data_IF_367606572026
#
_entry.id   IF_367606572026
#
_cell.length_a   1.000
_cell.length_b   1.000
_cell.length_c   1.000
_cell.angle_alpha   90.00
_cell.angle_beta   90.00
_cell.angle_gamma   90.00
#
_symmetry.space_group_name_H-M   'P 1'
#
loop_
_entity.id
_entity.type
_entity.pdbx_description
1 polymer ?
#
# COMPACT_ATOMS: atom_id res chain seq x y z
N UNK A 1 -48.76 -16.52 -11.52
CA UNK A 1 -47.75 -16.94 -10.28
C UNK A 1 -47.39 -18.71 -10.64
N UNK A 2 -46.67 -18.58 -11.96
CA UNK A 2 -45.75 -18.06 -12.77
C UNK A 2 -44.29 -18.98 -12.55
N UNK A 3 -43.99 -19.68 -13.46
CA UNK A 3 -43.20 -19.46 -14.44
C UNK A 3 -42.00 -20.02 -14.73
N UNK A 4 -41.51 -21.00 -15.14
CA UNK A 4 -41.33 -21.57 -15.90
C UNK A 4 -40.11 -21.34 -17.22
N UNK A 5 -39.76 -22.30 -17.23
CA UNK A 5 -38.64 -22.38 -18.28
C UNK A 5 -38.14 -21.45 -19.41
N UNK A 6 -37.02 -21.36 -19.85
CA UNK A 6 -36.34 -22.34 -20.62
C UNK A 6 -34.48 -22.05 -20.65
N UNK A 7 -33.80 -23.28 -20.83
CA UNK A 7 -32.29 -23.20 -21.80
C UNK A 7 -32.41 -22.10 -23.18
N UNK A 8 -31.17 -21.50 -22.70
CA UNK A 8 -30.62 -20.83 -23.56
C UNK A 8 -29.01 -20.88 -23.44
N UNK A 9 -28.24 -22.39 -23.63
CA UNK A 9 -27.81 -22.52 -25.18
C UNK A 9 -25.78 -21.84 -24.84
N UNK A 10 -25.06 -22.78 -24.78
CA UNK A 10 -23.62 -22.51 -24.77
C UNK A 10 -23.62 -21.65 -26.61
N UNK A 11 -22.63 -21.28 -26.59
CA UNK A 11 -22.74 -20.49 -28.34
C UNK A 11 -20.68 -20.51 -28.22
N UNK A 12 -20.58 -21.39 -29.13
CA UNK A 12 -19.13 -21.46 -29.60
C UNK A 12 -19.47 -21.77 -30.94
N UNK A 13 -18.93 -20.59 -32.10
CA UNK A 13 -18.61 -20.64 -33.32
C UNK A 13 -16.56 -20.70 -32.83
N UNK A 14 -15.70 -21.66 -33.22
CA UNK A 14 -15.27 -22.51 -34.59
C UNK A 14 -15.20 -21.36 -35.69
N UNK A 15 -14.41 -20.41 -35.35
CA UNK A 15 -13.09 -19.54 -36.73
C UNK A 15 -12.63 -20.62 -37.10
N UNK A 16 -12.79 -20.86 -38.36
CA UNK A 16 -11.70 -21.68 -39.52
C UNK A 16 -10.60 -21.10 -39.61
N UNK A 17 -9.45 -21.94 -39.72
CA UNK A 17 -8.00 -21.98 -39.57
C UNK A 17 -7.77 -21.78 -41.05
N UNK A 18 -6.97 -20.57 -41.97
CA UNK A 18 -6.28 -20.86 -42.94
C UNK A 18 -4.79 -20.82 -42.51
N UNK A 19 -4.02 -21.58 -42.84
CA UNK A 19 -2.79 -21.76 -42.28
C UNK A 19 -1.90 -21.99 -43.86
N UNK A 20 -0.79 -20.62 -43.76
CA UNK A 20 0.03 -20.87 -44.85
C UNK A 20 1.67 -20.86 -44.15
N UNK A 21 2.96 -21.83 -45.00
CA UNK A 21 4.19 -21.80 -44.37
C UNK A 21 4.90 -20.03 -44.85
N UNK A 22 5.81 -20.37 -44.04
CA UNK A 22 7.17 -21.63 -43.57
C UNK A 22 8.29 -20.92 -43.04
N UNK A 23 8.93 -21.26 -41.62
CA UNK A 23 9.85 -21.56 -41.23
C UNK A 23 9.72 -20.21 -40.24
N UNK A 24 10.29 -20.45 -38.86
CA UNK A 24 11.53 -21.51 -38.67
C UNK A 24 12.59 -20.64 -37.57
N UNK A 25 12.71 -22.07 -36.61
CA UNK A 25 13.90 -21.54 -35.49
C UNK A 25 13.69 -22.06 -34.30
N UNK A 26 14.11 -22.18 -33.13
CA UNK A 26 14.17 -23.35 -32.31
C UNK A 26 13.88 -22.10 -31.13
N UNK A 27 13.78 -23.14 -30.19
CA UNK A 27 12.87 -22.45 -28.81
C UNK A 27 13.84 -21.03 -27.82
N UNK A 28 13.35 -20.59 -26.49
CA UNK A 28 13.78 -19.19 -26.04
C UNK A 28 13.81 -18.19 -26.79
N UNK A 29 13.62 -17.00 -26.06
CA UNK A 29 13.74 -16.34 -24.85
C UNK A 29 13.35 -16.43 -24.01
N UNK A 30 13.77 -17.12 -22.47
CA UNK A 30 14.62 -16.25 -21.59
C UNK A 30 15.08 -14.15 -21.94
N UNK A 31 15.62 -13.94 -21.08
CA UNK A 31 15.99 -12.65 -21.47
C UNK A 31 15.26 -11.14 -21.69
N UNK A 32 14.94 -10.42 -20.39
CA UNK A 32 15.36 -10.12 -19.33
C UNK A 32 14.95 -8.91 -19.20
N UNK A 33 15.04 -8.50 -17.59
CA UNK A 33 14.88 -7.65 -16.76
C UNK A 33 13.92 -6.07 -17.55
N UNK A 34 12.62 -5.89 -17.49
CA UNK A 34 11.93 -4.63 -17.19
C UNK A 34 12.14 -4.02 -15.91
N UNK A 35 13.35 -3.55 -15.64
CA UNK A 35 14.25 -3.10 -15.00
C UNK A 35 13.72 -1.82 -15.06
N UNK A 36 12.26 -0.74 -14.91
CA UNK A 36 11.73 0.47 -15.40
C UNK A 36 11.79 1.25 -13.90
N UNK A 37 12.85 2.13 -13.86
CA UNK A 37 13.07 3.44 -12.98
C UNK A 37 11.24 4.26 -12.64
N UNK A 38 10.66 3.63 -12.29
CA UNK A 38 8.90 3.89 -11.94
C UNK A 38 9.02 4.88 -11.46
N UNK A 39 9.18 6.07 -11.56
CA UNK A 39 8.34 6.82 -10.06
C UNK A 39 7.63 6.97 -9.64
N UNK A 40 8.14 6.46 -8.29
CA UNK A 40 7.11 6.06 -6.65
C UNK A 40 5.92 6.74 -6.82
N UNK A 41 4.74 7.26 -7.68
CA UNK A 41 3.85 7.83 -7.69
C UNK A 41 2.75 7.09 -6.30
N UNK A 42 2.42 7.90 -5.55
CA UNK A 42 1.98 7.70 -4.33
C UNK A 42 0.06 7.02 -4.66
N UNK A 43 -0.07 6.09 -3.88
CA UNK A 43 -0.90 5.09 -4.18
C UNK A 43 -2.32 5.98 -4.43
N UNK A 44 -3.45 6.16 -5.27
CA UNK A 44 -4.15 6.39 -5.17
C UNK A 44 -5.17 6.95 -3.81
N UNK A 45 -5.76 7.62 -3.65
CA UNK A 45 -6.69 7.77 -2.43
C UNK A 45 -8.23 7.35 -2.92
N UNK A 46 -8.83 7.55 -1.84
CA UNK A 46 -10.01 7.15 -2.04
C UNK A 46 -11.06 7.53 -0.57
N UNK A 47 -12.43 7.78 -0.91
CA UNK A 47 -13.02 8.73 0.35
C UNK A 47 -13.31 6.85 0.82
N UNK A 48 -13.65 7.30 2.36
CA UNK A 48 -14.30 6.45 2.72
C UNK A 48 -15.65 5.10 2.45
N UNK A 49 -16.37 6.34 1.62
CA UNK A 49 -17.97 5.52 1.10
C UNK A 49 -17.19 5.02 -0.59
N UNK A 50 -16.23 5.62 -1.28
CA UNK A 50 -15.80 4.54 -2.43
C UNK A 50 -15.10 3.65 -1.98
N UNK A 51 -14.18 3.34 -0.95
CA UNK A 51 -13.78 2.32 0.31
C UNK A 51 -14.98 1.13 0.43
N UNK A 52 -15.65 1.53 0.86
CA UNK A 52 -17.11 0.39 1.14
C UNK A 52 -17.38 0.26 0.03
N UNK A 53 -17.80 0.58 -0.94
CA UNK A 53 -18.38 0.16 -2.64
C UNK A 53 -17.07 -0.71 -3.03
N UNK A 54 -15.41 -0.60 -3.12
CA UNK A 54 -14.58 -1.43 -3.17
C UNK A 54 -14.79 -2.71 -2.68
N UNK A 55 -14.63 -2.41 -1.51
CA UNK A 55 -14.76 -3.64 -0.62
C UNK A 55 -16.23 -4.58 -0.41
N UNK A 56 -17.31 -3.92 -0.78
CA UNK A 56 -18.43 -4.53 -1.15
C UNK A 56 -18.58 -5.44 -2.90
N UNK A 57 -17.95 -5.04 -3.55
CA UNK A 57 -17.34 -5.16 -4.84
C UNK A 57 -16.50 -6.69 -5.04
N UNK A 58 -15.24 -6.61 -3.94
CA UNK A 58 -14.43 -7.82 -3.68
C UNK A 58 -13.32 -7.43 -2.90
N UNK A 59 -13.19 -6.35 -3.52
CA UNK A 59 -11.83 -5.93 -2.76
C UNK A 59 -11.16 -6.11 -1.63
N UNK A 60 -10.20 -6.34 -0.66
CA UNK A 60 -9.27 -7.16 0.45
C UNK A 60 -9.40 -5.76 1.02
N UNK A 61 -9.77 -5.26 2.19
CA UNK A 61 -9.56 -4.27 3.19
C UNK A 61 -8.32 -4.37 4.19
N UNK A 62 -7.44 -4.18 3.69
CA UNK A 62 -6.16 -3.85 4.46
C UNK A 62 -5.78 -2.85 6.08
N UNK A 63 -5.64 -3.51 6.87
CA UNK A 63 -5.36 -2.74 8.40
C UNK A 63 -4.00 -2.89 8.92
N UNK A 64 -2.85 -1.89 8.38
CA UNK A 64 -1.20 -1.56 8.88
C UNK A 64 -1.50 -1.51 10.13
N UNK A 65 -2.31 -0.98 10.96
CA UNK A 65 -2.16 -0.28 12.36
C UNK A 65 -1.78 -1.40 13.67
N UNK A 66 -0.77 -0.63 14.01
CA UNK A 66 0.41 -1.84 14.76
C UNK A 66 -0.58 -2.26 16.02
N UNK A 67 0.25 -3.79 16.42
CA UNK A 67 -0.84 -4.64 17.43
C UNK A 67 -1.74 -4.23 18.18
N UNK A 68 -0.85 -3.33 19.06
CA UNK A 68 -1.43 -2.97 20.46
C UNK A 68 -2.67 -1.77 20.41
N UNK A 69 -2.83 -1.40 19.14
CA UNK A 69 -4.28 -0.69 18.70
C UNK A 69 -4.92 -1.41 17.55
N UNK A 70 -5.20 -2.47 17.47
CA UNK A 70 -5.95 -3.18 16.26
C UNK A 70 -7.29 -3.73 16.70
N UNK A 71 -7.65 -3.73 18.06
CA UNK A 71 -9.03 -3.18 18.84
C UNK A 71 -9.68 -2.31 18.48
N UNK A 72 -8.76 -1.10 18.29
CA UNK A 72 -9.46 0.07 18.34
C UNK A 72 -9.43 0.55 16.37
N UNK A 73 -9.10 -0.26 15.75
CA UNK A 73 -8.87 -0.26 14.33
C UNK A 73 -9.70 -1.05 13.46
N UNK A 74 -10.65 -1.98 13.94
CA UNK A 74 -11.56 -2.89 13.60
C UNK A 74 -12.25 -2.69 12.62
N UNK A 75 -12.62 -3.05 11.80
CA UNK A 75 -13.26 -2.97 10.65
C UNK A 75 -14.16 -4.54 10.74
N UNK A 76 -15.19 -4.90 10.39
CA UNK A 76 -15.42 -6.23 10.20
C UNK A 76 -14.90 -6.71 8.78
N UNK A 77 -14.53 -7.73 8.48
CA UNK A 77 -13.72 -8.45 6.97
C UNK A 77 -12.72 -7.91 6.84
N UNK A 78 -12.01 -7.24 7.30
CA UNK A 78 -10.04 -6.43 7.66
C UNK A 78 -9.20 -7.99 7.34
N UNK A 79 -8.39 -7.70 6.40
CA UNK A 79 -6.98 -8.41 6.80
C UNK A 79 -6.15 -7.10 7.70
N UNK A 80 -5.93 -8.17 8.64
CA UNK A 80 -5.05 -6.88 9.59
C UNK A 80 -3.52 -7.54 9.24
N UNK A 81 -2.39 -6.45 8.97
CA UNK A 81 -1.03 -6.92 9.10
C UNK A 81 -0.09 -5.05 9.51
N UNK A 82 0.30 -5.61 10.49
CA UNK A 82 1.34 -4.24 10.75
C UNK A 82 1.78 -3.67 9.82
N UNK A 83 2.18 -2.43 9.86
CA UNK A 83 3.04 -1.78 8.91
C UNK A 83 4.56 -2.42 9.29
N UNK A 84 5.34 -2.67 9.93
CA UNK A 84 6.45 -3.05 9.98
C UNK A 84 6.46 -4.55 9.42
N UNK A 85 5.57 -5.76 10.00
CA UNK A 85 5.68 -6.86 9.30
C UNK A 85 5.24 -6.71 7.41
N UNK A 86 4.57 -5.83 7.35
CA UNK A 86 3.86 -5.70 5.55
C UNK A 86 4.82 -6.19 5.01
N UNK A 87 6.32 -5.45 5.19
CA UNK A 87 7.32 -6.60 3.64
C UNK A 87 7.51 -7.69 3.55
N UNK A 88 7.41 -8.26 5.25
CA UNK A 88 7.91 -9.50 5.44
C UNK A 88 6.37 -10.88 4.62
N UNK A 89 5.18 -9.61 5.15
CA UNK A 89 3.99 -10.32 5.15
C UNK A 89 3.38 -10.33 3.81
N UNK A 90 3.57 -9.62 3.15
CA UNK A 90 2.67 -8.88 1.83
C UNK A 90 2.42 -10.28 1.22
N UNK A 91 3.63 -11.48 0.94
CA UNK A 91 3.34 -12.27 0.18
C UNK A 91 2.12 -13.42 0.69
N UNK A 92 0.93 -12.80 1.65
CA UNK A 92 -0.37 -13.53 2.16
C UNK A 92 -1.54 -12.93 1.52
N UNK A 93 -0.99 -11.68 0.72
CA UNK A 93 -1.95 -11.02 0.11
C UNK A 93 -2.11 -11.18 -0.96
N UNK A 94 -3.62 -11.05 -2.15
CA UNK A 94 -3.83 -11.64 -3.41
C UNK A 94 -3.74 -10.50 -3.90
N UNK A 95 -2.76 -11.29 -4.90
CA UNK A 95 -2.13 -10.71 -6.58
C UNK A 95 -3.18 -10.51 -7.29
N UNK A 96 -4.86 -10.89 -7.58
CA UNK A 96 -5.54 -10.75 -8.62
C UNK A 96 -7.12 -10.21 -8.07
N UNK A 97 -6.62 -9.07 -6.92
CA UNK A 97 -7.76 -8.57 -6.19
C UNK A 97 -7.21 -7.27 -5.83
N UNK A 98 -8.06 -5.87 -6.13
CA UNK A 98 -7.79 -4.68 -5.20
C UNK A 98 -7.43 -4.62 -3.84
N UNK A 99 -6.37 -3.80 -3.36
CA UNK A 99 -6.26 -3.70 -1.93
C UNK A 99 -6.72 -2.25 -1.38
N UNK A 100 -7.08 -2.21 -0.74
CA UNK A 100 -7.62 -0.47 0.17
C UNK A 100 -7.36 -0.84 1.41
N UNK A 101 -6.33 -0.04 1.52
CA UNK A 101 -5.44 -0.03 2.69
C UNK A 101 -5.30 1.17 3.59
N UNK A 102 -6.13 1.16 4.79
CA UNK A 102 -6.52 1.83 5.71
C UNK A 102 -5.41 2.13 7.39
N UNK A 103 -5.29 3.05 8.35
CA UNK A 103 -4.46 2.70 9.48
C UNK A 103 -5.27 3.36 10.21
N UNK A 104 -5.63 3.55 12.20
CA UNK A 104 -6.10 4.00 12.76
C UNK A 104 -6.19 5.54 12.73
N UNK A 105 -4.78 6.14 12.77
CA UNK A 105 -4.47 7.81 12.56
C UNK A 105 -4.70 7.90 11.29
N UNK A 106 -4.23 7.10 10.14
CA UNK A 106 -4.17 7.79 8.69
C UNK A 106 -3.06 8.37 8.09
N UNK A 107 -1.70 8.27 9.21
CA UNK A 107 -0.36 8.11 9.04
C UNK A 107 0.51 6.86 8.44
N UNK A 108 -0.06 5.65 8.62
CA UNK A 108 0.76 4.73 7.77
C UNK A 108 0.33 4.12 6.62
N UNK A 109 -1.13 4.35 6.64
CA UNK A 109 -1.74 4.07 5.22
C UNK A 109 -0.98 4.22 4.00
N UNK A 110 -0.43 5.17 3.89
CA UNK A 110 0.05 5.84 2.50
C UNK A 110 1.45 5.14 2.45
N UNK A 111 2.32 5.19 3.76
CA UNK A 111 3.33 4.13 3.37
C UNK A 111 3.07 2.82 2.82
N UNK A 112 2.32 2.38 3.78
CA UNK A 112 1.72 1.22 3.06
C UNK A 112 1.02 0.87 1.35
N UNK A 113 0.68 1.98 0.45
CA UNK A 113 -0.01 2.20 -0.54
C UNK A 113 1.29 2.02 -1.32
N UNK A 114 2.60 3.07 -1.00
CA UNK A 114 3.41 3.03 -1.53
C UNK A 114 4.57 1.54 -1.82
N UNK A 115 4.59 0.93 -0.61
CA UNK A 115 5.35 -0.08 -0.41
C UNK A 115 3.94 -1.50 -1.05
N UNK A 116 2.90 -1.39 -0.92
CA UNK A 116 2.71 -2.48 -2.41
C UNK A 116 2.42 -2.43 -3.60
N UNK A 117 2.40 -0.58 -4.34
CA UNK A 117 2.58 -0.28 -5.28
C UNK A 117 3.53 -0.71 -6.08
N UNK A 118 4.56 -0.35 -5.11
CA UNK A 118 6.14 -0.68 -5.65
C UNK A 118 5.99 -1.84 -6.16
N UNK A 119 5.61 -2.92 -5.02
CA UNK A 119 5.76 -4.32 -5.21
C UNK A 119 4.58 -4.94 -6.45
N UNK A 120 3.71 -4.19 -7.16
CA UNK A 120 2.81 -4.34 -7.85
C UNK A 120 1.78 -4.62 -7.90
N UNK A 121 1.33 -4.59 -6.47
CA UNK A 121 -0.52 -4.69 -6.12
C UNK A 121 -1.05 -3.58 -6.58
N UNK A 122 -2.38 -4.00 -6.84
CA UNK A 122 -3.43 -2.94 -6.92
C UNK A 122 -3.86 -2.37 -5.72
N UNK A 123 -3.82 -1.37 -5.60
CA UNK A 123 -3.98 -0.52 -4.08
C UNK A 123 -4.64 0.88 -3.98
N UNK A 124 -5.76 0.91 -2.88
CA UNK A 124 -5.82 2.04 -3.01
C UNK A 124 -6.03 2.93 -1.53
N UNK A 125 -5.76 4.02 -1.61
CA UNK A 125 -5.66 4.38 0.60
C UNK A 125 -6.77 5.79 0.98
N UNK A 126 -7.56 4.73 1.89
CA UNK A 126 -8.60 5.15 2.71
C UNK A 126 -7.83 6.48 3.65
N UNK A 127 -7.14 6.06 3.76
CA UNK A 127 -6.47 6.99 5.41
C UNK A 127 -6.72 6.20 6.51
N UNK A 128 -7.55 6.93 7.20
CA UNK A 128 -7.45 6.94 8.40
C UNK A 128 -8.93 6.22 9.22
N UNK A 129 -9.16 5.14 10.06
CA UNK A 129 -10.48 4.15 10.61
C UNK A 129 -11.50 4.99 10.38
N UNK A 130 -11.66 6.29 11.09
CA UNK A 130 -12.98 6.98 10.85
C UNK A 130 -13.54 7.10 9.18
N UNK A 131 -12.43 7.66 8.77
CA UNK A 131 -12.67 7.84 7.44
C UNK A 131 -14.03 6.52 6.83
N UNK A 132 -13.58 5.21 7.09
CA UNK A 132 -14.90 4.33 6.80
C UNK A 132 -16.11 4.60 7.75
N UNK A 133 -16.64 4.84 9.02
CA UNK A 133 -17.93 5.07 9.01
C UNK A 133 -18.54 6.80 8.36
N UNK A 134 -17.55 7.84 8.21
CA UNK A 134 -17.64 9.01 7.67
C UNK A 134 -17.76 9.05 5.89
N UNK A 135 -18.88 9.78 5.86
CA UNK A 135 -19.22 10.09 4.17
C UNK A 135 -18.10 10.94 3.86
N UNK A 136 -17.77 11.49 4.52
CA UNK A 136 -16.97 13.03 3.97
C UNK A 136 -15.81 12.72 2.84
N UNK A 137 -15.69 13.95 2.10
CA UNK A 137 -14.18 13.85 1.47
C UNK A 137 -13.19 13.85 1.76
N UNK A 138 -12.34 13.15 1.19
CA UNK A 138 -10.75 12.76 1.82
C UNK A 138 -10.18 14.56 1.29
N UNK A 139 -10.13 15.19 1.54
CA UNK A 139 -9.33 16.47 1.38
C UNK A 139 -7.82 16.18 1.46
N UNK A 140 -7.10 16.06 0.59
CA UNK A 140 -5.62 15.99 0.50
C UNK A 140 -4.87 16.51 1.95
N UNK A 141 -4.67 15.07 2.45
CA UNK A 141 -3.56 15.46 3.45
C UNK A 141 -2.32 15.79 2.66
N UNK A 142 -1.99 16.56 2.68
CA UNK A 142 -0.48 17.65 2.37
C UNK A 142 0.41 16.88 3.55
N UNK A 143 1.74 16.84 3.15
CA UNK A 143 2.95 16.48 3.88
C UNK A 143 3.18 17.78 4.55
N UNK A 144 2.69 18.15 5.54
CA UNK A 144 3.66 17.76 6.45
C UNK A 144 4.43 17.13 7.12
N UNK A 145 5.53 16.88 6.66
CA UNK A 145 6.63 16.81 7.03
C UNK A 145 6.81 17.10 8.75
N UNK A 146 6.57 16.15 9.20
CA UNK A 146 7.40 15.75 10.48
C UNK A 146 8.49 17.06 10.73
N UNK A 147 8.87 18.16 11.25
CA UNK A 147 10.16 18.47 11.41
C UNK A 147 11.34 17.54 11.91
N UNK A 148 12.40 17.09 10.70
CA UNK A 148 13.62 16.54 11.58
C UNK A 148 14.26 17.91 12.37
N UNK A 149 13.90 17.42 13.48
CA UNK A 149 14.17 18.34 14.63
C UNK A 149 15.85 18.00 14.84
N UNK A 150 16.60 18.60 13.76
CA UNK A 150 18.12 18.76 13.86
C UNK A 150 18.55 18.84 15.19
N UNK A 151 19.04 17.10 14.94
CA UNK A 151 19.76 16.34 16.17
C UNK A 151 21.22 16.89 15.83
N UNK A 152 22.08 17.90 15.77
CA UNK A 152 23.51 18.53 15.29
C UNK A 152 23.33 18.91 17.04
N UNK A 153 23.60 17.70 17.98
CA UNK A 153 24.31 18.03 19.12
C UNK A 153 26.07 18.48 18.72
N UNK A 154 26.28 19.40 18.48
CA UNK A 154 27.65 20.12 18.28
C UNK A 154 28.58 19.62 19.42
N UNK A 155 29.55 19.01 19.68
CA UNK A 155 30.22 19.11 20.84
C UNK A 155 30.87 20.53 21.37
N UNK A 156 30.75 21.54 21.92
CA UNK A 156 31.32 22.69 22.08
C UNK A 156 33.07 22.17 22.33
N UNK A 157 33.87 22.36 21.32
CA UNK A 157 35.34 22.59 22.15
C UNK A 157 35.58 24.20 23.19
N UNK A 158 36.87 24.53 23.54
CA UNK A 158 37.29 25.78 24.09
C UNK A 158 36.35 25.97 25.18
N UNK A 159 36.78 26.58 26.34
CA UNK A 159 38.25 27.49 26.43
C UNK A 159 39.39 27.30 27.48
N UNK A 160 40.23 27.92 27.89
CA UNK A 160 41.33 27.75 28.76
C UNK A 160 41.26 28.02 29.87
N UNK A 161 42.18 27.82 30.97
CA UNK A 161 42.38 27.84 32.28
C UNK A 161 42.57 29.70 32.51
N UNK A 162 42.22 29.49 33.82
CA UNK A 162 42.84 30.63 34.30
C UNK A 162 44.27 29.78 35.50
N UNK A 163 45.57 30.14 35.71
CA UNK A 163 46.09 29.69 36.50
C UNK A 163 45.99 30.71 37.89
N UNK A 164 45.88 30.02 39.04
CA UNK A 164 46.91 30.94 40.20
C UNK A 164 47.82 30.30 41.39
N UNK A 165 48.27 31.10 41.35
CA UNK A 165 49.02 30.53 42.52
C UNK A 165 48.96 30.74 44.81
N UNK A 166 49.16 29.59 44.82
CA UNK A 166 49.44 29.39 46.28
C UNK A 166 50.15 28.24 46.79
N UNK A 167 51.01 28.93 47.94
CA UNK A 167 52.61 28.36 48.72
C UNK A 167 51.85 28.11 49.86
N UNK A 168 52.51 27.32 50.63
CA UNK A 168 52.65 27.43 52.28
C UNK A 168 51.80 25.53 52.14
N UNK A 169 52.64 24.90 53.26
CA UNK A 169 53.85 24.76 53.38
C UNK A 169 54.45 23.62 54.45
#
# INVERSE_FOLDING_TARGET
>A
MEAFMKTIRTFAPLALALALACGGGGETPSEENGAGGEEVVAAPRVTGAEARQLVADGALLLDVTPEQRAAESEIPGRTHIPLPELEARMSELPRDQLIVVYCFGGRGSPRAGAMLQAEGYDVRVMGARRHWDEAAPVEEATEQEAPVEDATEEAPAEEAAPTDDTIEG
#
